data_IF_345870939982
#
_entry.id   IF_345870939982
#
_cell.length_a   1.000
_cell.length_b   1.000
_cell.length_c   1.000
_cell.angle_alpha   90.00
_cell.angle_beta   90.00
_cell.angle_gamma   90.00
#
_symmetry.space_group_name_H-M   'P 1'
#
loop_
_entity.id
_entity.type
_entity.pdbx_description
1 polymer ?
#
# COMPACT_ATOMS: atom_id res chain seq x y z
N UNK A 1 -5.30 -1.05 16.47
CA UNK A 1 -6.19 0.62 16.53
C UNK A 1 -6.78 0.17 14.80
N UNK A 2 -8.02 0.47 14.58
CA UNK A 2 -8.67 0.14 13.35
C UNK A 2 -8.48 1.21 12.56
N UNK A 3 -7.88 0.92 11.24
CA UNK A 3 -7.82 2.32 10.52
C UNK A 3 -8.37 2.13 8.99
N UNK A 4 -8.57 2.57 8.05
CA UNK A 4 -9.64 3.31 7.10
C UNK A 4 -9.08 3.83 6.02
N UNK A 5 -8.76 3.47 4.77
CA UNK A 5 -8.65 4.54 3.50
C UNK A 5 -9.34 5.55 3.41
N UNK A 6 -9.01 6.58 3.21
CA UNK A 6 -9.60 7.94 3.02
C UNK A 6 -9.32 8.49 1.82
N UNK A 7 -10.10 8.55 0.90
CA UNK A 7 -9.58 8.62 -0.61
C UNK A 7 -9.55 10.21 -1.04
N UNK A 8 -8.27 10.28 -0.94
CA UNK A 8 -7.15 11.95 -1.00
C UNK A 8 -8.09 12.16 -3.29
N UNK A 9 -7.25 11.54 -3.72
CA UNK A 9 -7.05 11.48 -5.01
C UNK A 9 -7.27 10.24 -5.84
N UNK A 10 -7.94 10.18 -6.66
CA UNK A 10 -8.70 8.81 -7.63
C UNK A 10 -8.56 9.08 -9.21
N UNK A 11 -7.74 8.76 -9.61
CA UNK A 11 -7.74 8.69 -11.65
C UNK A 11 -7.30 7.51 -12.03
N UNK A 12 -7.26 7.55 -13.50
CA UNK A 12 -7.39 6.15 -14.05
C UNK A 12 -5.99 5.78 -14.15
N UNK A 13 -4.33 6.95 -13.65
CA UNK A 13 -2.94 6.90 -13.73
C UNK A 13 -2.76 6.98 -12.42
N UNK A 14 -3.46 7.65 -11.57
CA UNK A 14 -2.59 7.11 -9.75
C UNK A 14 -3.70 7.10 -8.97
N UNK A 15 -3.91 6.50 -7.83
CA UNK A 15 -4.85 6.89 -6.93
C UNK A 15 -3.99 7.94 -5.36
N UNK A 16 -4.01 8.04 -4.89
CA UNK A 16 -3.73 8.52 -3.39
C UNK A 16 -4.72 8.65 -2.31
N UNK A 17 -4.62 7.66 -1.70
CA UNK A 17 -5.49 7.08 -0.20
C UNK A 17 -4.64 7.63 0.71
N UNK A 18 -5.16 8.45 2.16
CA UNK A 18 -4.69 8.36 3.42
C UNK A 18 -4.85 7.49 3.82
N UNK A 19 -4.62 6.99 5.04
CA UNK A 19 -4.66 5.95 5.95
C UNK A 19 -5.17 6.96 7.56
N UNK A 20 -6.40 7.11 7.86
CA UNK A 20 -6.98 7.88 9.26
C UNK A 20 -7.32 6.54 10.26
N UNK A 21 -7.51 7.16 11.55
CA UNK A 21 -7.83 6.45 12.58
C UNK A 21 -9.20 6.57 12.41
N UNK A 22 -9.95 5.87 13.96
CA UNK A 22 -11.31 6.34 13.92
C UNK A 22 -11.36 7.43 14.72
N UNK A 23 -10.47 8.18 14.30
CA UNK A 23 -10.93 9.51 15.43
C UNK A 23 -10.87 10.43 13.72
N UNK A 24 -10.66 10.16 12.56
CA UNK A 24 -10.32 11.05 11.63
C UNK A 24 -8.81 11.39 11.30
N UNK A 25 -8.29 10.70 12.41
CA UNK A 25 -6.67 11.44 12.49
C UNK A 25 -6.10 10.77 11.08
N UNK A 26 -5.12 11.60 10.44
CA UNK A 26 -4.36 10.83 9.38
C UNK A 26 -3.34 10.02 10.38
N UNK A 27 -2.81 9.01 9.93
CA UNK A 27 -1.45 8.50 10.38
C UNK A 27 -0.74 8.13 9.05
N UNK A 28 -1.34 7.89 8.07
CA UNK A 28 -0.17 7.67 6.76
C UNK A 28 -0.83 7.69 5.41
N UNK A 29 -0.12 7.27 4.21
CA UNK A 29 -0.83 7.23 3.29
C UNK A 29 -0.30 6.20 2.18
N UNK A 30 -1.23 6.08 1.15
CA UNK A 30 -1.09 4.92 -0.06
C UNK A 30 -1.00 5.94 -1.35
N UNK A 31 0.09 6.00 -1.81
CA UNK A 31 -0.19 5.97 -3.23
C UNK A 31 0.07 4.90 -4.09
N UNK A 32 -0.51 5.16 -5.19
CA UNK A 32 -0.98 4.33 -6.17
C UNK A 32 -0.31 4.59 -7.30
N UNK A 33 0.46 4.45 -8.24
CA UNK A 33 0.73 4.71 -9.55
C UNK A 33 0.72 3.38 -10.51
N UNK A 34 -0.33 3.64 -11.38
CA UNK A 34 -0.66 2.65 -12.77
C UNK A 34 -0.03 3.08 -14.02
N UNK A 35 1.00 2.37 -14.51
CA UNK A 35 1.80 2.68 -15.72
C UNK A 35 1.77 0.74 -16.85
N UNK A 36 0.89 1.10 -17.35
CA UNK A 36 0.75 0.19 -18.43
C UNK A 36 0.27 -1.53 -17.80
N UNK A 37 1.03 -2.28 -17.87
CA UNK A 37 1.24 -3.36 -17.32
C UNK A 37 1.69 -3.66 -15.48
N UNK A 38 1.68 -2.59 -15.28
CA UNK A 38 2.78 -2.14 -13.74
C UNK A 38 1.81 -1.44 -12.43
N UNK A 39 1.71 -1.96 -11.56
CA UNK A 39 1.25 -0.95 -10.09
C UNK A 39 2.22 -0.75 -9.30
N UNK A 40 2.43 0.52 -9.07
CA UNK A 40 3.64 0.82 -8.42
C UNK A 40 2.97 1.21 -6.98
N UNK A 41 3.22 0.84 -5.87
CA UNK A 41 2.46 0.92 -4.52
C UNK A 41 3.49 1.65 -3.35
N UNK A 42 3.57 2.64 -3.16
CA UNK A 42 4.33 3.55 -2.24
C UNK A 42 3.40 3.31 -0.90
N UNK A 43 3.68 3.40 0.67
CA UNK A 43 3.05 3.55 1.51
C UNK A 43 3.69 3.83 2.79
N UNK A 44 3.31 4.46 3.72
CA UNK A 44 4.13 4.90 4.62
C UNK A 44 2.96 5.25 6.02
N UNK A 45 3.41 4.86 6.93
CA UNK A 45 2.27 4.51 7.86
C UNK A 45 3.26 5.13 9.05
N UNK A 46 2.91 6.25 10.06
CA UNK A 46 3.97 6.82 10.73
C UNK A 46 3.72 6.00 12.39
N UNK A 47 3.02 5.58 12.72
CA UNK A 47 2.48 4.75 13.46
C UNK A 47 2.79 3.13 13.83
N UNK A 48 3.74 2.56 14.89
CA UNK A 48 4.37 1.42 14.77
C UNK A 48 2.66 0.40 15.29
N UNK A 49 2.16 0.88 15.84
CA UNK A 49 1.35 -0.35 16.40
C UNK A 49 0.04 -0.58 15.43
N UNK A 50 -0.06 -0.41 14.36
CA UNK A 50 -1.06 -0.57 13.20
C UNK A 50 -0.23 -0.95 12.19
N UNK A 51 0.77 -1.72 12.03
CA UNK A 51 1.54 -2.53 11.09
C UNK A 51 0.83 -3.71 10.38
N UNK A 52 -0.09 -4.67 11.46
CA UNK A 52 -1.26 -5.59 11.28
C UNK A 52 -2.20 -5.21 10.02
N UNK A 53 -2.58 -4.25 11.42
CA UNK A 53 -3.88 -3.75 10.66
C UNK A 53 -3.75 -2.71 9.20
N UNK A 54 -2.40 -2.48 9.03
CA UNK A 54 -1.95 -2.00 7.77
C UNK A 54 -1.82 -2.89 6.68
N UNK A 55 -1.24 -4.27 6.65
CA UNK A 55 -0.87 -4.93 5.70
C UNK A 55 -2.89 -5.60 5.46
N UNK A 56 -3.02 -5.81 6.04
CA UNK A 56 -4.84 -5.99 6.01
C UNK A 56 -5.50 -5.41 5.66
N UNK A 57 -5.25 -3.85 5.21
CA UNK A 57 -5.96 -3.01 4.62
C UNK A 57 -5.28 -2.76 3.40
N UNK A 58 -4.27 -2.89 2.81
CA UNK A 58 -3.40 -2.96 1.43
C UNK A 58 -3.80 -4.33 0.92
N UNK A 59 -3.65 -5.04 1.21
CA UNK A 59 -2.92 -6.66 0.78
C UNK A 59 -4.68 -7.04 0.02
N UNK A 60 -5.92 -6.74 0.62
CA UNK A 60 -7.25 -7.22 -0.15
C UNK A 60 -7.45 -5.95 -1.08
N UNK A 61 -6.84 -4.68 -0.86
CA UNK A 61 -6.76 -3.54 -2.11
C UNK A 61 -6.17 -3.66 -3.06
N UNK A 62 -4.54 -4.07 -2.90
CA UNK A 62 -4.14 -4.61 -4.29
C UNK A 62 -4.28 -6.08 -4.64
N UNK A 63 -4.81 -6.75 -4.37
CA UNK A 63 -5.49 -8.17 -4.98
C UNK A 63 -6.68 -7.67 -5.83
N UNK A 64 -7.21 -6.75 -5.31
CA UNK A 64 -8.46 -6.13 -6.33
C UNK A 64 -8.21 -5.19 -7.29
N UNK A 65 -7.45 -4.57 -7.09
CA UNK A 65 -6.94 -3.63 -8.49
C UNK A 65 -5.80 -4.83 -9.51
N UNK A 66 -5.13 -5.53 -8.74
CA UNK A 66 -4.40 -7.03 -9.54
C UNK A 66 -5.55 -7.52 -10.24
N UNK A 67 -6.78 -7.67 -9.76
CA UNK A 67 -7.96 -8.83 -10.39
C UNK A 67 -8.73 -7.91 -11.51
N UNK A 68 -8.51 -6.84 -11.31
CA UNK A 68 -9.11 -6.24 -12.22
C UNK A 68 -7.98 -5.36 -13.36
N UNK A 69 -7.19 -5.36 -13.33
CA UNK A 69 -5.98 -5.32 -14.36
C UNK A 69 -5.87 -6.64 -14.62
N UNK A 70 -6.18 -7.60 -15.60
CA UNK A 70 -5.52 -8.75 -16.13
C UNK A 70 -4.06 -8.58 -16.65
N UNK A 71 -3.21 -9.31 -15.67
CA UNK A 71 -1.42 -9.50 -15.79
C UNK A 71 -1.22 -7.94 -15.28
N UNK A 72 -1.48 -7.54 -13.86
CA UNK A 72 -0.70 -6.49 -13.75
C UNK A 72 0.51 -7.22 -12.58
N UNK A 73 2.01 -6.53 -12.89
CA UNK A 73 2.93 -6.53 -11.99
C UNK A 73 3.33 -5.25 -10.99
N UNK A 74 2.74 -6.15 -9.97
CA UNK A 74 2.44 -5.24 -8.47
C UNK A 74 4.15 -4.98 -7.93
N UNK A 75 4.19 -3.80 -7.59
CA UNK A 75 5.94 -3.46 -7.37
C UNK A 75 5.50 -2.45 -5.84
N UNK A 76 5.87 -3.11 -4.56
CA UNK A 76 5.25 -2.37 -3.46
C UNK A 76 6.58 -2.13 -2.58
N UNK A 77 6.52 -0.75 -1.71
CA UNK A 77 7.33 -0.41 -1.08
C UNK A 77 6.79 0.61 0.30
N UNK A 78 6.36 -0.44 1.25
CA UNK A 78 5.92 -0.37 2.06
C UNK A 78 6.50 0.15 3.51
N UNK A 79 6.03 1.19 4.13
CA UNK A 79 7.02 1.60 5.75
C UNK A 79 5.67 1.61 6.96
N UNK A 80 6.29 1.03 7.89
CA UNK A 80 5.41 1.67 8.79
C UNK A 80 6.39 1.57 10.27
N UNK A 81 6.69 3.00 10.65
CA UNK A 81 7.29 3.83 11.80
C UNK A 81 8.72 3.48 11.27
N UNK A 82 9.54 3.97 9.88
CA UNK A 82 10.14 4.16 9.57
C UNK A 82 10.99 2.67 9.08
N UNK A 83 10.19 1.10 9.35
CA UNK A 83 10.54 0.28 9.16
C UNK A 83 10.09 -0.22 7.72
N UNK A 84 10.51 -0.77 7.08
CA UNK A 84 10.11 -1.16 5.38
C UNK A 84 9.45 -2.80 6.02
N UNK A 85 8.09 -2.89 5.73
CA UNK A 85 7.32 -4.11 5.25
C UNK A 85 7.27 -4.37 4.31
N UNK A 86 7.68 -6.23 3.82
CA UNK A 86 7.42 -6.47 2.63
C UNK A 86 5.65 -7.13 3.14
N UNK A 87 4.75 -7.19 1.39
CA UNK A 87 3.30 -7.69 1.47
C UNK A 87 3.16 -8.90 1.07
N UNK A 88 4.32 -10.06 1.29
CA UNK A 88 4.25 -11.38 0.79
C UNK A 88 5.28 -11.95 0.70
N UNK A 89 6.08 -12.92 0.86
CA UNK A 89 6.95 -13.86 0.39
C UNK A 89 8.32 -12.78 -0.02
N UNK A 90 8.94 -11.46 -0.45
CA UNK A 90 9.57 -11.21 -0.85
C UNK A 90 11.17 -11.14 -0.43
N UNK A 91 11.57 -12.17 0.13
CA UNK A 91 12.76 -12.98 0.65
C UNK A 91 13.36 -13.51 -0.56
N UNK A 92 13.75 -13.06 -1.73
CA UNK A 92 14.31 -13.65 -2.75
C UNK A 92 14.86 -12.51 -3.71
N UNK A 93 14.70 -11.38 -3.81
CA UNK A 93 15.09 -10.60 -4.91
C UNK A 93 16.35 -9.35 -4.82
N UNK A 94 16.47 -9.24 -3.53
CA UNK A 94 17.77 -8.64 -3.06
C UNK A 94 18.98 -9.27 -2.60
N UNK A 95 19.65 -10.32 -3.20
CA UNK A 95 20.91 -11.01 -3.25
C UNK A 95 21.52 -10.68 -4.72
N UNK A 96 22.73 -9.92 -4.57
CA UNK A 96 23.24 -10.46 -5.93
C UNK A 96 23.02 -8.98 -7.09
N UNK A 97 23.82 -7.97 -6.35
CA UNK A 97 25.47 -8.06 -7.15
C UNK A 97 26.10 -7.09 -6.20
#
# INVERSE_FOLDING_TARGET
>A
MQIYFSPEVLSPTFQVLNVVDSNNKAVGNVALLFDEKKLYVYGILEEEGVSSDFKDLVTPYLKGLAKAKKGVEVYSCLYVGCKKISLNGDEESNKTK
#
